data_IF_968404007704
#
_entry.id   IF_968404007704
#
_cell.length_a   1.000
_cell.length_b   1.000
_cell.length_c   1.000
_cell.angle_alpha   90.00
_cell.angle_beta   90.00
_cell.angle_gamma   90.00
#
_symmetry.space_group_name_H-M   'P 1'
#
loop_
_entity.id
_entity.type
_entity.pdbx_description
1 polymer ?
#
# COMPACT_ATOMS: atom_id res chain seq x y z
N UNK A 1 -1.34 -11.48 17.48
CA UNK A 1 -0.86 -11.20 18.18
C UNK A 1 -1.35 -10.78 18.54
N UNK A 2 -1.78 -10.43 17.85
CA UNK A 2 -2.04 -10.05 18.60
C UNK A 2 -1.03 -9.81 19.11
N UNK A 3 -1.81 -9.69 19.15
CA UNK A 3 -1.31 -9.39 20.44
C UNK A 3 -0.78 -9.50 20.73
N UNK A 4 -0.09 -8.72 21.06
CA UNK A 4 0.15 -8.61 21.63
C UNK A 4 0.67 -7.69 22.42
N UNK A 5 1.59 -8.02 22.43
CA UNK A 5 2.54 -7.00 22.37
C UNK A 5 1.98 -5.81 22.15
N UNK A 6 0.67 -5.11 21.70
CA UNK A 6 0.86 -4.13 21.45
C UNK A 6 -1.07 -4.05 21.68
N UNK A 7 -1.23 -5.03 22.54
CA UNK A 7 -2.48 -5.27 23.32
C UNK A 7 -2.57 -4.04 23.60
N UNK A 8 -1.86 -3.44 24.75
CA UNK A 8 -1.87 -2.57 25.78
C UNK A 8 -2.03 -0.85 25.14
N UNK A 9 -1.28 -1.05 24.04
CA UNK A 9 -1.96 -0.04 23.19
C UNK A 9 -3.23 0.10 22.08
N UNK A 10 -3.23 -1.06 21.96
CA UNK A 10 -4.96 -1.42 21.34
C UNK A 10 -6.15 -0.93 22.27
N UNK A 11 -5.78 -1.21 23.83
CA UNK A 11 -6.58 -0.52 25.25
C UNK A 11 -6.74 1.05 24.71
N UNK A 12 -5.84 1.26 24.85
CA UNK A 12 -5.53 3.07 24.93
C UNK A 12 -6.21 3.52 24.04
N UNK A 13 -6.23 3.10 22.92
CA UNK A 13 -6.91 3.50 21.38
C UNK A 13 -8.79 3.36 21.24
N UNK A 14 -8.97 2.30 21.68
CA UNK A 14 -10.50 1.82 21.87
C UNK A 14 -11.37 2.45 22.20
N UNK A 15 -12.12 2.98 21.45
CA UNK A 15 -13.38 3.81 21.81
C UNK A 15 -12.52 5.40 21.58
N UNK A 16 -11.35 5.62 21.23
CA UNK A 16 -11.21 7.61 20.81
C UNK A 16 -11.70 7.47 19.66
N UNK A 17 -11.05 8.59 18.62
CA UNK A 17 -11.64 8.98 17.94
C UNK A 17 -12.47 8.52 16.58
N UNK A 18 -12.09 7.17 16.38
CA UNK A 18 -12.81 6.06 15.03
C UNK A 18 -13.78 5.11 16.36
N UNK A 19 -14.59 5.57 17.41
CA UNK A 19 -15.57 4.87 18.07
C UNK A 19 -16.15 3.98 17.53
N UNK A 20 -16.81 4.63 16.06
CA UNK A 20 -17.71 3.43 15.29
C UNK A 20 -17.14 2.64 14.90
N UNK A 21 -15.35 2.50 14.75
CA UNK A 21 -14.82 1.91 14.06
C UNK A 21 -13.87 1.11 15.09
N UNK A 22 -13.62 0.95 16.19
CA UNK A 22 -12.73 0.39 17.39
C UNK A 22 -11.48 -0.53 16.79
N UNK A 23 -12.10 -1.57 16.02
CA UNK A 23 -11.49 -3.38 15.61
C UNK A 23 -10.16 -2.08 14.57
N UNK A 24 -11.31 -1.58 13.36
CA UNK A 24 -10.22 -0.91 12.73
C UNK A 24 -9.13 0.06 12.90
N UNK A 25 -9.37 0.75 13.88
CA UNK A 25 -8.17 1.83 14.44
C UNK A 25 -6.97 0.69 15.07
N UNK A 26 -7.95 -0.69 15.85
CA UNK A 26 -6.75 -1.37 16.68
C UNK A 26 -6.16 -1.79 15.30
N UNK A 27 -6.68 -2.08 14.56
CA UNK A 27 -5.70 -3.10 13.40
C UNK A 27 -4.85 -1.79 12.65
N UNK A 28 -4.78 -1.13 12.50
CA UNK A 28 -4.17 0.13 11.71
C UNK A 28 -3.16 0.67 12.20
N UNK A 29 -3.51 0.70 13.88
CA UNK A 29 -2.02 0.91 14.47
C UNK A 29 -1.37 -0.34 15.21
N UNK A 30 -2.15 -1.63 14.74
CA UNK A 30 -1.06 -2.40 15.16
C UNK A 30 -0.18 -2.74 13.85
N UNK A 31 -0.33 -2.07 12.82
CA UNK A 31 0.06 -2.24 11.31
C UNK A 31 1.19 -1.66 11.47
N UNK A 32 1.05 -0.44 11.66
CA UNK A 32 1.83 0.75 11.74
C UNK A 32 2.41 0.59 12.57
N UNK A 33 2.64 -0.31 14.02
CA UNK A 33 3.71 -0.48 14.96
C UNK A 33 4.89 -1.62 14.42
N UNK A 34 4.17 -2.51 13.12
CA UNK A 34 4.61 -3.68 12.88
C UNK A 34 5.74 -3.18 11.73
N UNK A 35 5.34 -2.35 10.93
CA UNK A 35 5.83 -2.04 9.32
C UNK A 35 6.03 -0.36 9.11
N UNK A 36 6.10 0.39 10.33
CA UNK A 36 6.21 1.75 10.27
C UNK A 36 7.48 1.60 9.68
N UNK A 37 8.61 0.91 9.89
CA UNK A 37 10.20 1.43 9.44
C UNK A 37 10.10 0.46 8.06
N UNK A 38 9.32 0.80 7.44
CA UNK A 38 9.69 0.68 5.55
C UNK A 38 9.69 1.29 5.23
N UNK A 39 11.13 1.77 4.43
CA UNK A 39 10.89 3.13 3.91
C UNK A 39 9.96 3.23 2.42
N UNK A 40 10.32 4.11 2.09
CA UNK A 40 9.54 4.21 0.09
C UNK A 40 10.75 3.95 -0.26
N UNK A 41 12.14 4.08 -0.51
CA UNK A 41 13.11 3.42 -0.88
C UNK A 41 13.40 2.21 0.12
N UNK A 42 13.29 1.05 -0.22
CA UNK A 42 14.07 -0.39 0.56
C UNK A 42 14.49 -1.14 -0.54
N UNK A 43 14.67 -2.24 0.45
CA UNK A 43 15.46 -3.80 -0.50
C UNK A 43 14.52 -4.22 -1.48
N UNK A 44 12.82 -3.95 -2.11
CA UNK A 44 12.34 -4.78 -2.96
C UNK A 44 12.07 -3.31 -4.08
N UNK A 45 11.86 -2.42 -3.66
CA UNK A 45 11.25 -1.42 -4.55
C UNK A 45 11.86 0.12 -4.42
N UNK A 46 11.62 1.35 -4.93
CA UNK A 46 11.60 2.27 -4.74
C UNK A 46 10.11 2.85 -5.29
N UNK A 47 9.35 4.23 -4.38
CA UNK A 47 8.45 4.56 -4.61
C UNK A 47 8.82 6.29 -4.75
N UNK A 48 8.59 7.01 -5.11
CA UNK A 48 8.81 8.25 -4.99
C UNK A 48 7.91 9.12 -3.94
N UNK A 49 7.93 9.91 -3.06
CA UNK A 49 6.91 10.26 -1.45
C UNK A 49 5.89 10.50 -2.71
N UNK A 50 6.05 11.78 -3.77
CA UNK A 50 4.87 12.44 -4.00
C UNK A 50 3.86 11.28 -4.50
N UNK A 51 4.18 10.41 -5.10
CA UNK A 51 3.08 9.15 -5.55
C UNK A 51 2.21 8.69 -4.43
N UNK A 52 2.90 8.56 -3.06
CA UNK A 52 1.97 8.30 -1.98
C UNK A 52 0.98 9.32 -1.48
N UNK A 53 1.57 10.33 -1.26
CA UNK A 53 0.40 11.54 -1.00
C UNK A 53 -0.02 12.50 -2.22
N UNK A 54 0.92 12.55 -2.97
CA UNK A 54 -0.17 13.35 -3.85
C UNK A 54 -1.02 12.60 -4.99
N UNK A 55 -0.65 11.60 -5.19
CA UNK A 55 -1.48 10.72 -6.46
C UNK A 55 -2.15 9.40 -5.71
N UNK A 56 -1.89 8.87 -4.56
CA UNK A 56 -2.75 7.61 -4.08
C UNK A 56 -3.88 8.06 -2.99
N UNK A 57 -2.94 9.25 -2.10
CA UNK A 57 -4.00 9.16 -1.27
C UNK A 57 -4.62 10.72 -1.36
N UNK A 58 -4.11 11.62 -1.60
CA UNK A 58 -5.19 12.66 -2.20
C UNK A 58 -6.01 12.86 -2.24
N UNK A 59 -7.23 13.47 -2.07
CA UNK A 59 -8.77 13.57 -2.45
C UNK A 59 -8.19 14.14 -3.95
N UNK A 60 -9.36 13.74 -4.55
CA UNK A 60 -9.59 14.34 -5.85
C UNK A 60 -8.42 13.86 -7.19
N UNK A 61 -7.02 12.77 -6.56
CA UNK A 61 -7.11 12.24 -7.32
C UNK A 61 -7.34 10.95 -7.95
N UNK A 62 -6.82 10.79 -9.20
CA UNK A 62 -7.60 9.97 -10.29
C UNK A 62 -7.84 8.21 -9.40
N UNK A 63 -7.10 7.63 -8.54
CA UNK A 63 -7.84 6.57 -7.58
C UNK A 63 -7.80 6.79 -6.45
N UNK A 64 -7.56 8.04 -5.94
CA UNK A 64 -7.43 8.09 -4.34
C UNK A 64 -8.90 7.43 -3.64
N UNK A 65 -10.11 7.32 -4.32
CA UNK A 65 -11.24 6.63 -3.43
C UNK A 65 -11.14 5.37 -3.88
N UNK A 66 -10.64 4.74 -4.31
CA UNK A 66 -9.94 3.09 -4.65
C UNK A 66 -9.70 3.19 -3.08
N UNK A 67 -8.53 3.70 -2.24
CA UNK A 67 -7.97 3.41 -1.32
C UNK A 67 -9.24 4.03 -0.29
N UNK A 68 -9.23 5.38 0.06
CA UNK A 68 -10.44 5.66 0.73
C UNK A 68 -11.64 4.50 0.88
N UNK A 69 -12.10 3.65 0.09
CA UNK A 69 -13.17 2.95 0.02
C UNK A 69 -12.62 1.21 0.44
N UNK A 70 -11.41 1.16 1.03
CA UNK A 70 -10.98 0.35 1.52
C UNK A 70 -10.30 1.14 3.12
N UNK A 71 -10.26 2.04 3.10
CA UNK A 71 -10.07 2.41 4.89
C UNK A 71 -8.88 2.82 4.86
N UNK A 72 -7.93 3.37 3.54
CA UNK A 72 -7.34 4.26 3.93
C UNK A 72 -7.52 5.27 4.21
N UNK A 73 -6.41 6.85 5.12
CA UNK A 73 -7.00 8.04 5.34
C UNK A 73 -5.65 8.61 3.96
N UNK A 74 -5.91 9.70 4.17
CA UNK A 74 -4.52 10.82 3.76
C UNK A 74 -3.51 10.28 4.38
N UNK A 75 -3.84 9.82 5.84
CA UNK A 75 -2.74 9.74 6.79
C UNK A 75 -1.77 8.34 6.94
N UNK A 76 -2.28 7.71 5.77
CA UNK A 76 -1.63 6.09 6.06
C UNK A 76 -0.95 6.25 5.04
N UNK A 77 -0.14 6.97 4.37
CA UNK A 77 0.88 6.57 3.57
C UNK A 77 1.77 5.38 3.89
N UNK A 78 2.72 5.44 4.57
CA UNK A 78 3.14 4.52 5.04
C UNK A 78 2.68 3.29 5.88
N UNK A 79 1.38 3.38 6.12
CA UNK A 79 0.70 1.94 6.13
C UNK A 79 0.79 1.66 4.95
N UNK A 80 0.12 2.06 3.81
CA UNK A 80 -0.06 1.69 2.88
C UNK A 80 1.19 1.00 2.01
N UNK A 81 2.43 1.79 2.32
CA UNK A 81 3.42 1.53 1.75
C UNK A 81 3.68 -0.25 2.85
N UNK A 82 3.44 -0.03 3.53
CA UNK A 82 4.04 -1.27 4.19
C UNK A 82 3.11 -2.74 3.96
N UNK A 83 1.72 -2.07 3.92
CA UNK A 83 1.01 -3.65 3.14
C UNK A 83 1.52 -4.03 1.81
N UNK A 84 1.93 -2.74 1.03
CA UNK A 84 2.70 -3.06 -0.54
C UNK A 84 4.19 -4.18 -0.41
N UNK A 85 5.01 -3.41 0.56
CA UNK A 85 6.13 -4.30 0.75
C UNK A 85 6.33 -5.39 1.19
N UNK A 86 4.68 -5.81 2.32
CA UNK A 86 4.57 -7.15 2.54
C UNK A 86 4.42 -8.18 1.69
N UNK A 87 3.16 -7.89 0.40
CA UNK A 87 2.63 -8.34 -1.10
C UNK A 87 3.64 -8.41 -2.46
N UNK A 88 4.72 -7.61 -1.97
CA UNK A 88 5.23 -7.56 -2.82
C UNK A 88 6.23 -8.87 -3.19
N UNK A 89 6.34 -9.28 -4.66
CA UNK A 89 6.95 -10.65 -4.86
C UNK A 89 7.31 -10.30 -6.35
N UNK A 90 8.17 -10.17 -6.82
CA UNK A 90 8.75 -10.34 -8.22
C UNK A 90 8.14 -11.68 -8.84
N UNK A 91 8.62 -12.73 -8.57
CA UNK A 91 7.48 -14.14 -9.01
C UNK A 91 6.17 -13.85 -9.21
N UNK A 92 5.61 -13.30 -8.65
CA UNK A 92 4.16 -12.62 -9.08
C UNK A 92 3.94 -11.84 -10.14
N UNK A 93 5.03 -11.08 -10.57
CA UNK A 93 4.81 -10.05 -11.43
C UNK A 93 4.23 -10.86 -12.80
N UNK A 94 2.98 -10.34 -13.19
CA UNK A 94 2.24 -10.56 -14.52
C UNK A 94 2.33 -9.21 -15.47
N UNK A 95 1.68 -9.37 -16.55
CA UNK A 95 1.71 -8.85 -17.70
C UNK A 95 3.05 -8.01 -18.04
N UNK A 96 4.15 -8.86 -17.54
CA UNK A 96 5.37 -8.11 -18.48
C UNK A 96 5.74 -7.79 -19.60
N UNK A 97 6.23 -6.62 -19.78
CA UNK A 97 6.46 -6.15 -20.64
C UNK A 97 8.51 -5.38 -20.97
N UNK A 98 8.46 -6.19 -21.86
CA UNK A 98 9.89 -5.82 -21.91
C UNK A 98 10.06 -4.83 -23.19
N UNK A 99 10.96 -3.39 -22.99
CA UNK A 99 10.93 -2.81 -24.18
C UNK A 99 12.23 -2.05 -24.75
N UNK A 100 12.44 -1.94 -26.15
CA UNK A 100 13.69 -1.80 -26.37
C UNK A 100 14.87 -1.21 -26.04
N UNK A 101 14.56 -0.28 -24.96
CA UNK A 101 15.47 0.48 -24.20
C UNK A 101 16.00 -0.45 -23.14
N UNK A 102 15.47 -1.57 -22.94
CA UNK A 102 15.75 -2.32 -21.64
C UNK A 102 14.81 -2.12 -20.41
N UNK A 103 14.19 -1.57 -20.50
CA UNK A 103 12.81 -0.89 -19.95
C UNK A 103 11.94 -2.31 -19.62
N UNK A 104 11.81 -2.44 -18.26
CA UNK A 104 10.67 -3.95 -17.93
C UNK A 104 9.62 -3.31 -17.69
N UNK A 105 8.34 -3.57 -18.00
CA UNK A 105 7.20 -3.06 -17.14
C UNK A 105 6.45 -4.01 -17.02
N UNK A 106 5.59 -4.02 -15.57
CA UNK A 106 4.93 -5.18 -14.96
C UNK A 106 3.81 -5.12 -13.98
N UNK A 107 2.90 -5.84 -13.68
CA UNK A 107 2.12 -5.83 -12.93
C UNK A 107 2.00 -6.97 -11.72
N UNK A 108 1.81 -6.35 -10.53
CA UNK A 108 1.63 -7.11 -9.13
C UNK A 108 0.36 -7.11 -8.92
N UNK A 109 -1.04 -7.99 -8.68
CA UNK A 109 -2.09 -8.13 -7.66
C UNK A 109 -1.55 -7.78 -6.32
N UNK A 110 -2.39 -7.18 -5.35
CA UNK A 110 -2.36 -7.08 -4.54
C UNK A 110 -3.31 -6.99 -3.95
N UNK A 111 -3.76 -7.76 -2.05
CA UNK A 111 -4.79 -6.96 -1.80
C UNK A 111 -4.68 -6.58 -0.69
N UNK A 112 -5.33 -4.99 -0.80
CA UNK A 112 -5.15 -4.51 0.01
C UNK A 112 -6.35 -3.36 0.48
N UNK A 113 -6.15 -2.85 1.98
CA UNK A 113 -7.06 -2.52 2.49
C UNK A 113 -7.20 -2.51 4.25
N UNK A 114 -7.66 -2.10 4.66
CA UNK A 114 -8.17 -1.96 6.26
C UNK A 114 -9.42 -2.45 6.80
N UNK A 115 -10.61 -2.28 6.45
CA UNK A 115 -12.01 -2.12 6.48
C UNK A 115 -12.40 -3.42 5.90
N UNK A 116 -12.03 -3.17 4.61
CA UNK A 116 -12.31 -4.40 3.53
C UNK A 116 -10.84 -4.39 2.75
N UNK A 117 -11.12 -5.78 2.33
CA UNK A 117 -9.74 -5.82 1.45
C UNK A 117 -10.29 -5.85 0.13
N UNK A 118 -9.66 -5.51 -1.18
CA UNK A 118 -9.77 -5.57 -2.32
C UNK A 118 -8.50 -5.71 -3.27
N UNK A 119 -8.70 -6.47 -4.38
CA UNK A 119 -7.86 -6.69 -5.43
C UNK A 119 -7.28 -5.10 -6.15
N UNK A 120 -6.26 -5.07 -5.98
CA UNK A 120 -5.28 -3.92 -6.54
C UNK A 120 -4.37 -4.61 -7.33
N UNK A 121 -4.39 -3.58 -8.47
CA UNK A 121 -3.06 -3.64 -9.85
C UNK A 121 -2.28 -2.79 -9.32
N UNK A 122 -1.04 -2.93 -8.98
CA UNK A 122 -0.03 -2.49 -8.60
C UNK A 122 0.96 -2.52 -10.12
N UNK A 123 1.31 -1.19 -10.48
CA UNK A 123 2.56 -1.34 -11.65
C UNK A 123 3.98 -0.81 -11.78
N UNK A 124 4.59 -1.26 -11.99
CA UNK A 124 6.25 -0.80 -12.25
C UNK A 124 6.94 -1.12 -12.97
N UNK A 125 7.74 -0.29 -13.01
CA UNK A 125 8.48 -0.50 -14.07
C UNK A 125 10.20 -0.44 -13.29
N UNK A 126 11.11 -1.73 -14.13
CA UNK A 126 12.34 -1.66 -13.53
C UNK A 126 13.05 -0.42 -14.81
N UNK A 127 13.74 0.10 -14.45
CA UNK A 127 14.51 0.83 -15.67
C UNK A 127 15.58 0.39 -15.96
N UNK A 128 16.46 0.65 -16.91
CA UNK A 128 17.09 -0.14 -17.95
C UNK A 128 18.46 -0.57 -17.15
N UNK A 129 18.93 -1.28 -16.80
CA UNK A 129 20.31 -1.39 -15.49
C UNK A 129 19.88 -1.33 -13.90
N UNK A 130 18.76 -1.31 -13.98
CA UNK A 130 18.46 -0.79 -12.62
C UNK A 130 17.91 -2.57 -11.76
N UNK A 131 18.44 -2.32 -10.49
CA UNK A 131 18.50 -3.72 -9.21
C UNK A 131 16.85 -3.72 -9.53
N UNK A 132 16.18 -2.69 -8.65
CA UNK A 132 15.05 -2.82 -8.34
C UNK A 132 13.83 -2.02 -9.13
N UNK A 133 12.91 -2.67 -8.92
CA UNK A 133 11.77 -1.60 -10.27
C UNK A 133 11.37 -0.58 -9.00
N UNK A 134 10.92 0.67 -9.54
CA UNK A 134 10.24 1.27 -8.79
C UNK A 134 8.26 1.51 -9.23
N UNK A 135 7.43 2.25 -8.48
CA UNK A 135 6.65 2.44 -7.98
C UNK A 135 6.09 3.22 -9.81
N UNK A 136 5.29 3.25 -10.03
CA UNK A 136 4.14 3.72 -11.30
C UNK A 136 2.94 4.29 -10.45
N UNK A 137 2.06 3.27 -10.55
CA UNK A 137 0.84 3.61 -10.03
C UNK A 137 -0.22 2.08 -9.19
N UNK A 138 -1.30 2.30 -8.73
CA UNK A 138 -2.16 1.12 -8.26
C UNK A 138 -3.34 1.72 -8.50
N UNK A 139 -4.81 0.57 -8.37
CA UNK A 139 -5.82 0.82 -8.64
C UNK A 139 -6.70 -0.15 -8.51
N UNK A 140 -7.89 -0.18 -8.02
CA UNK A 140 -8.29 -1.20 -7.55
C UNK A 140 -8.91 -2.08 -9.14
N UNK A 141 -8.88 -3.17 -8.85
CA UNK A 141 -8.84 -4.12 -9.90
C UNK A 141 -10.54 -4.62 -10.19
N UNK A 142 -10.81 -4.33 -11.56
CA UNK A 142 -12.11 -4.66 -11.78
C UNK A 142 -13.37 -3.52 -11.82
N UNK A 143 -12.62 -1.82 -11.10
CA UNK A 143 -13.81 -1.18 -10.44
C UNK A 143 -14.49 -0.81 -12.19
N UNK A 144 -15.42 -0.43 -12.04
CA UNK A 144 -15.84 0.05 -12.92
C UNK A 144 -15.98 1.25 -13.13
N UNK A 145 -15.05 2.60 -14.04
CA UNK A 145 -15.25 3.96 -14.13
C UNK A 145 -15.65 4.53 -15.09
#
# INVERSE_FOLDING_TARGET
>A
RVQDVHSKKWKDYAGKADEDLPGVKIERIARNSDYRNIELDNDRYSIARAKISEFLLKPGAKYASDFFEVGYSTKDGMLLNADIYRQFDERRKTDVELRENGEERFSIYMDLGITQTKRFRTVWIRDAGAEKPRFVTAYREGKRR
#
